data_IF_467591164630
#
_entry.id   IF_467591164630
#
_cell.length_a   1.000
_cell.length_b   1.000
_cell.length_c   1.000
_cell.angle_alpha   90.00
_cell.angle_beta   90.00
_cell.angle_gamma   90.00
#
_symmetry.space_group_name_H-M   'P 1'
#
loop_
_entity.id
_entity.type
_entity.pdbx_description
1 polymer ?
#
# COMPACT_ATOMS: atom_id res chain seq x y z
N UNK A 1 -10.57 -13.15 -74.62
CA UNK A 1 -10.58 -11.95 -75.29
C UNK A 1 -10.29 -11.39 -74.00
N UNK A 2 -8.79 -11.06 -73.76
CA UNK A 2 -9.06 -10.04 -72.08
C UNK A 2 -8.46 -8.92 -72.81
N UNK A 3 -9.06 -7.77 -72.56
CA UNK A 3 -8.79 -6.45 -73.05
C UNK A 3 -7.76 -5.75 -71.61
N UNK A 4 -6.53 -5.06 -72.23
CA UNK A 4 -5.55 -4.54 -71.34
C UNK A 4 -6.14 -2.95 -70.59
N UNK A 5 -6.31 -3.22 -69.44
CA UNK A 5 -6.32 -1.81 -68.87
C UNK A 5 -5.26 -0.70 -69.00
N UNK A 6 -5.93 0.55 -69.90
CA UNK A 6 -4.91 1.54 -70.04
C UNK A 6 -4.36 2.35 -69.17
N UNK A 7 -3.23 3.00 -69.24
CA UNK A 7 -1.99 3.35 -68.84
C UNK A 7 -2.60 4.65 -67.69
N UNK A 8 -4.13 5.88 -67.76
CA UNK A 8 -4.57 6.41 -66.91
C UNK A 8 -4.34 6.20 -65.71
N UNK A 9 -5.37 4.79 -65.67
CA UNK A 9 -6.19 4.57 -64.01
C UNK A 9 -5.00 3.95 -63.49
N UNK A 10 -3.98 3.42 -63.72
CA UNK A 10 -2.70 2.76 -63.10
C UNK A 10 -2.25 4.50 -62.00
N UNK A 11 -2.31 5.52 -62.59
CA UNK A 11 -1.46 6.82 -61.89
C UNK A 11 -2.87 7.61 -61.24
N UNK A 12 -3.84 6.81 -61.30
CA UNK A 12 -5.15 7.14 -59.62
C UNK A 12 -4.94 6.50 -58.52
N UNK A 13 -4.51 5.02 -59.28
CA UNK A 13 -4.16 3.87 -57.41
C UNK A 13 -2.94 4.24 -57.15
N UNK A 14 -1.89 4.77 -57.61
CA UNK A 14 -0.60 4.97 -56.93
C UNK A 14 -0.95 6.29 -56.49
N UNK A 15 -1.87 6.98 -57.00
CA UNK A 15 -2.15 8.81 -56.17
C UNK A 15 -2.63 8.02 -54.87
N UNK A 16 -3.85 7.39 -54.34
CA UNK A 16 -4.87 6.61 -53.39
C UNK A 16 -3.70 6.02 -52.73
N UNK A 17 -2.75 5.49 -52.61
CA UNK A 17 -1.89 4.91 -51.97
C UNK A 17 -1.16 5.96 -50.95
N UNK A 18 -1.17 6.77 -51.58
CA UNK A 18 0.27 7.75 -51.12
C UNK A 18 -0.42 9.22 -49.94
N UNK A 19 -1.80 8.88 -50.30
CA UNK A 19 -2.83 9.98 -49.24
C UNK A 19 -3.06 9.34 -48.04
N UNK A 20 -3.13 8.14 -48.10
CA UNK A 20 -3.38 7.80 -46.83
C UNK A 20 -2.53 7.16 -45.44
N UNK A 21 -0.93 7.69 -45.81
CA UNK A 21 -0.16 8.06 -45.07
C UNK A 21 -0.04 9.54 -44.08
N UNK A 22 -1.57 9.96 -44.40
CA UNK A 22 -1.89 11.22 -43.17
C UNK A 22 -1.18 10.37 -41.66
N UNK A 23 0.34 11.13 -41.10
CA UNK A 23 0.43 11.54 -39.93
C UNK A 23 -0.55 10.80 -39.10
N UNK A 24 -0.98 9.81 -38.26
CA UNK A 24 -1.26 9.59 -36.81
C UNK A 24 -0.62 10.76 -36.04
N UNK A 25 -0.61 11.60 -35.85
CA UNK A 25 -0.04 12.67 -34.56
C UNK A 25 -0.42 11.46 -33.34
N UNK A 26 0.44 11.20 -32.93
CA UNK A 26 -0.09 11.06 -31.51
C UNK A 26 -0.78 12.28 -30.90
N UNK A 27 -2.63 11.81 -30.68
CA UNK A 27 -3.13 12.57 -29.66
C UNK A 27 -2.49 12.97 -28.74
N UNK A 28 -1.72 13.57 -27.92
CA UNK A 28 -0.81 14.38 -26.91
C UNK A 28 -1.87 15.12 -26.05
N UNK A 29 -3.20 13.89 -25.89
CA UNK A 29 -4.07 14.42 -25.21
C UNK A 29 -3.64 14.66 -23.25
N UNK A 30 -3.40 16.00 -23.08
CA UNK A 30 -3.18 16.16 -21.64
C UNK A 30 -4.58 15.55 -21.03
N UNK A 31 -4.41 14.66 -19.96
CA UNK A 31 -5.71 15.09 -18.84
C UNK A 31 -6.11 16.06 -18.61
N UNK A 32 -7.31 16.56 -18.69
CA UNK A 32 -7.65 17.52 -18.05
C UNK A 32 -7.83 17.36 -16.74
N UNK A 33 -7.64 18.23 -15.54
CA UNK A 33 -7.58 18.62 -14.27
C UNK A 33 -9.20 18.12 -14.08
N UNK A 34 -9.43 17.16 -12.87
CA UNK A 34 -10.93 17.15 -12.43
C UNK A 34 -11.27 18.50 -11.65
N UNK A 35 -12.69 18.53 -11.75
CA UNK A 35 -12.50 19.69 -10.59
C UNK A 35 -12.24 19.73 -9.19
N UNK A 36 -12.16 20.74 -8.56
CA UNK A 36 -11.90 20.52 -7.38
C UNK A 36 -13.57 19.81 -6.47
N UNK A 37 -12.77 19.45 -5.29
CA UNK A 37 -13.56 18.95 -4.35
C UNK A 37 -14.46 20.21 -3.67
N UNK A 38 -15.60 20.15 -3.71
CA UNK A 38 -16.43 21.51 -2.57
C UNK A 38 -16.79 20.85 -1.36
N UNK A 39 -15.86 20.87 -0.42
CA UNK A 39 -16.09 20.11 0.87
C UNK A 39 -15.96 21.40 2.23
N UNK A 40 -16.38 21.39 2.79
CA UNK A 40 -16.16 22.19 4.46
C UNK A 40 -15.71 21.17 5.19
N UNK A 41 -15.04 21.35 5.99
CA UNK A 41 -14.00 21.19 7.44
C UNK A 41 -14.31 21.77 8.19
N UNK A 42 -14.68 21.31 9.62
CA UNK A 42 -14.72 21.63 11.45
C UNK A 42 -14.07 21.24 12.12
N UNK A 43 -13.55 21.67 13.06
CA UNK A 43 -13.29 21.04 14.30
C UNK A 43 -14.24 21.12 15.59
N UNK A 44 -14.46 19.86 15.79
CA UNK A 44 -15.29 20.13 17.78
C UNK A 44 -15.18 20.74 18.40
N UNK A 45 -15.53 20.85 19.37
CA UNK A 45 -14.50 21.41 20.66
C UNK A 45 -14.40 20.53 21.38
N UNK A 46 -14.58 19.20 21.19
CA UNK A 46 -13.98 18.26 21.92
C UNK A 46 -12.31 17.36 20.85
N UNK A 47 -12.15 18.25 19.80
CA UNK A 47 -11.30 17.89 18.86
C UNK A 47 -11.33 17.12 17.65
N UNK A 48 -12.73 16.62 17.87
CA UNK A 48 -13.17 16.09 16.54
C UNK A 48 -12.67 16.53 15.03
N UNK A 49 -12.00 16.51 14.48
CA UNK A 49 -12.39 16.77 13.26
C UNK A 49 -13.35 16.39 12.02
N UNK A 50 -14.30 16.91 11.48
CA UNK A 50 -15.48 16.64 10.69
C UNK A 50 -14.96 17.53 9.43
N UNK A 51 -14.97 16.86 8.04
CA UNK A 51 -14.83 16.67 6.77
C UNK A 51 -16.14 16.23 6.19
N UNK A 52 -16.96 17.58 5.84
CA UNK A 52 -18.16 17.29 4.80
C UNK A 52 -18.02 17.53 3.20
N UNK A 53 -18.46 16.65 2.71
CA UNK A 53 -18.71 16.76 1.06
C UNK A 53 -20.04 16.75 0.45
N UNK A 54 -20.88 17.32 0.69
CA UNK A 54 -22.56 17.59 -0.02
C UNK A 54 -22.44 16.68 -1.45
N UNK A 55 -23.57 15.40 -1.88
CA UNK A 55 -23.18 15.37 -3.49
C UNK A 55 -24.66 14.58 -3.43
N UNK A 56 -25.69 14.84 -4.08
CA UNK A 56 -26.85 14.68 -4.27
C UNK A 56 -27.48 13.83 -5.66
N UNK A 57 -26.50 13.41 -6.28
CA UNK A 57 -26.22 12.55 -7.30
C UNK A 57 -27.52 11.45 -7.48
N UNK A 58 -27.27 10.57 -5.83
CA UNK A 58 -27.42 9.70 -5.31
C UNK A 58 -27.87 9.33 -4.04
N UNK A 59 -29.24 9.02 -3.34
CA UNK A 59 -29.81 9.23 -2.26
C UNK A 59 -29.00 8.50 -1.19
N UNK A 60 -27.66 8.28 -1.65
CA UNK A 60 -26.77 7.52 -0.24
C UNK A 60 -26.10 8.43 0.25
N UNK A 61 -25.78 8.13 1.12
CA UNK A 61 -24.38 8.49 2.15
C UNK A 61 -23.31 8.01 2.16
N UNK A 62 -21.58 8.23 2.38
CA UNK A 62 -20.54 7.33 2.81
C UNK A 62 -20.35 8.31 3.92
N UNK A 63 -20.03 7.72 5.23
CA UNK A 63 -18.90 7.71 6.17
C UNK A 63 -17.76 6.75 6.09
N UNK A 64 -17.07 7.48 7.00
CA UNK A 64 -15.50 6.92 7.04
C UNK A 64 -15.01 8.00 8.57
N UNK A 65 -14.49 7.10 9.56
CA UNK A 65 -13.99 7.50 11.07
C UNK A 65 -12.65 6.97 10.68
N UNK A 66 -11.81 7.90 10.75
CA UNK A 66 -10.23 7.48 11.02
C UNK A 66 -9.82 7.53 11.65
N UNK A 67 -9.27 6.79 12.83
CA UNK A 67 -8.46 7.14 13.64
C UNK A 67 -6.89 6.95 13.47
N UNK A 68 -6.01 8.04 13.60
CA UNK A 68 -4.49 8.54 13.61
C UNK A 68 -3.85 7.29 14.22
N UNK A 69 -4.16 5.92 14.20
CA UNK A 69 -3.19 5.08 14.82
C UNK A 69 -3.51 3.77 13.78
N UNK A 70 -1.96 3.33 13.60
CA UNK A 70 -1.67 2.16 13.11
C UNK A 70 -0.63 1.18 13.65
N UNK A 71 -0.41 0.30 13.14
CA UNK A 71 0.60 -0.68 13.51
C UNK A 71 2.16 -0.20 14.18
N UNK A 72 2.25 1.31 13.62
CA UNK A 72 3.86 1.98 14.41
C UNK A 72 3.26 2.37 15.47
N UNK A 73 2.55 2.25 16.11
CA UNK A 73 1.73 2.99 17.17
C UNK A 73 2.50 1.89 18.39
N UNK A 74 2.11 0.53 18.14
CA UNK A 74 2.42 -0.85 18.88
C UNK A 74 3.76 -0.68 19.61
N UNK A 75 3.74 -1.10 20.88
CA UNK A 75 5.05 -1.39 21.71
C UNK A 75 5.65 -2.81 21.27
N UNK A 76 6.96 -2.64 21.29
CA UNK A 76 8.03 -4.23 20.98
C UNK A 76 7.23 -5.32 22.17
N UNK A 77 6.73 -6.07 21.37
CA UNK A 77 6.61 -7.67 21.98
C UNK A 77 4.80 -7.48 21.89
N UNK A 78 4.26 -6.53 21.96
CA UNK A 78 3.00 -6.24 21.63
C UNK A 78 2.73 -5.58 20.28
N UNK A 79 3.08 -6.69 18.90
CA UNK A 79 2.70 -6.19 17.61
C UNK A 79 1.25 -7.37 17.09
N UNK A 80 0.15 -6.09 16.29
CA UNK A 80 -0.50 -7.16 15.79
C UNK A 80 -2.34 -5.77 16.76
N UNK A 81 -1.90 -5.55 17.48
CA UNK A 81 -2.77 -4.66 18.20
C UNK A 81 -3.63 -3.88 17.88
N UNK A 82 -3.11 -3.22 16.62
CA UNK A 82 -3.87 -2.09 16.11
C UNK A 82 -5.09 -3.06 15.48
N UNK A 83 -4.52 -3.64 14.65
CA UNK A 83 -5.42 -5.20 13.95
C UNK A 83 -6.63 -5.75 14.75
N UNK A 84 -5.71 -6.48 15.84
CA UNK A 84 -6.89 -7.00 16.64
C UNK A 84 -7.80 -6.22 17.45
N UNK A 85 -7.89 -4.60 17.50
CA UNK A 85 -8.57 -3.74 17.75
C UNK A 85 -9.60 -3.28 17.14
N UNK A 86 -9.30 -3.37 15.73
CA UNK A 86 -10.05 -3.42 14.44
C UNK A 86 -11.21 -4.58 14.90
N UNK A 87 -11.48 -5.37 14.61
CA UNK A 87 -11.96 -6.54 15.09
C UNK A 87 -13.05 -6.48 16.18
N UNK A 88 -11.93 -6.34 17.56
CA UNK A 88 -13.09 -5.65 18.24
C UNK A 88 -13.86 -4.89 18.65
N UNK A 89 -13.65 -3.66 17.75
CA UNK A 89 -14.61 -2.44 17.19
C UNK A 89 -16.03 -3.27 16.51
N UNK A 90 -16.61 -4.46 16.24
CA UNK A 90 -17.50 -5.12 15.92
C UNK A 90 -18.10 -5.79 17.10
N UNK A 91 -17.56 -6.09 18.52
CA UNK A 91 -17.90 -6.64 19.55
C UNK A 91 -19.13 -5.73 20.45
N UNK A 92 -19.30 -5.19 20.03
CA UNK A 92 -20.75 -4.37 20.56
C UNK A 92 -20.24 -3.15 21.27
N UNK A 93 -21.27 -2.64 22.11
CA UNK A 93 -20.84 -1.62 23.03
C UNK A 93 -22.25 -1.37 24.22
N UNK A 94 -22.22 -0.13 24.84
CA UNK A 94 -23.27 -0.56 25.66
C UNK A 94 -24.57 -0.28 25.47
N UNK A 95 -25.03 -0.16 24.08
CA UNK A 95 -26.07 0.28 23.75
C UNK A 95 -26.53 -0.84 22.45
N UNK A 96 -25.14 -1.66 21.87
CA UNK A 96 -25.26 -2.32 20.64
C UNK A 96 -24.60 -3.83 20.91
N UNK A 97 -25.55 -4.75 20.62
CA UNK A 97 -24.62 -5.90 21.39
C UNK A 97 -23.73 -6.69 19.99
N UNK A 98 -23.06 -7.47 20.80
CA UNK A 98 -22.03 -7.89 19.25
C UNK A 98 -22.28 -8.48 17.92
N UNK A 99 -21.48 -7.75 17.17
CA UNK A 99 -21.94 -7.91 15.69
C UNK A 99 -23.53 -6.98 15.48
N UNK A 100 -23.87 -6.67 16.16
CA UNK A 100 -24.70 -5.28 16.20
C UNK A 100 -24.57 -4.26 15.23
N UNK A 101 -23.95 -3.77 15.14
CA UNK A 101 -23.28 -2.96 14.31
C UNK A 101 -23.08 -2.85 12.57
N UNK A 102 -22.55 -4.03 12.50
CA UNK A 102 -22.93 -4.32 10.98
C UNK A 102 -24.55 -4.68 10.72
N UNK A 103 -24.67 -5.50 11.33
CA UNK A 103 -26.17 -5.89 11.23
C UNK A 103 -27.29 -5.21 11.10
N UNK A 104 -26.87 -3.73 12.08
CA UNK A 104 -27.70 -2.47 11.67
C UNK A 104 -27.87 -2.02 10.63
N UNK A 105 -26.55 -1.48 10.36
CA UNK A 105 -26.31 -0.94 9.04
C UNK A 105 -26.54 -1.96 7.49
N UNK A 106 -26.62 -3.53 7.57
CA UNK A 106 -27.11 -4.61 6.79
C UNK A 106 -28.53 -4.05 6.73
N UNK A 107 -29.38 -4.03 8.25
CA UNK A 107 -30.75 -4.18 7.65
C UNK A 107 -31.64 -3.20 7.51
N UNK A 108 -31.01 -2.02 6.84
CA UNK A 108 -30.92 -0.97 6.36
C UNK A 108 -30.78 -0.66 4.47
N UNK A 109 -30.21 -1.69 4.53
CA UNK A 109 -29.41 -1.95 3.01
C UNK A 109 -28.18 -1.31 2.76
N UNK A 110 -27.60 -0.76 4.02
CA UNK A 110 -26.15 -0.16 3.67
C UNK A 110 -24.76 -1.69 3.86
N UNK A 111 -23.76 -0.95 3.89
CA UNK A 111 -22.44 -1.96 3.83
C UNK A 111 -21.46 -1.13 4.78
N UNK A 112 -21.13 -2.06 5.63
CA UNK A 112 -19.72 -1.24 6.65
C UNK A 112 -18.29 -2.42 6.31
N UNK A 113 -17.36 -1.68 6.69
CA UNK A 113 -16.27 -2.35 6.77
C UNK A 113 -15.40 -1.77 7.56
N UNK A 114 -13.85 -2.35 7.78
CA UNK A 114 -12.80 -1.45 8.53
C UNK A 114 -11.67 -2.33 7.91
N UNK A 115 -10.35 -1.20 8.26
CA UNK A 115 -9.04 -1.32 7.46
C UNK A 115 -7.74 -1.11 8.72
N UNK A 116 -6.94 -1.67 9.11
CA UNK A 116 -5.77 -1.09 9.08
C UNK A 116 -4.44 -1.46 8.90
N UNK A 117 -3.70 -0.56 8.45
CA UNK A 117 -2.80 -0.21 7.68
C UNK A 117 -1.47 0.36 9.47
N UNK A 118 -0.61 0.68 8.75
CA UNK A 118 0.49 0.90 9.31
C UNK A 118 0.04 2.77 10.02
N UNK A 119 -0.53 3.34 9.73
CA UNK A 119 -0.84 4.33 9.91
C UNK A 119 -1.17 4.87 10.38
N UNK A 120 -3.15 4.35 9.89
CA UNK A 120 -4.66 4.58 10.57
C UNK A 120 -5.67 3.26 10.42
N UNK A 121 -6.54 3.22 11.12
CA UNK A 121 -7.36 2.25 11.72
C UNK A 121 -8.26 3.13 10.81
N UNK A 122 -9.48 2.88 9.92
CA UNK A 122 -10.35 3.40 9.40
C UNK A 122 -11.68 2.09 9.30
N UNK A 123 -13.31 2.97 9.92
CA UNK A 123 -14.28 2.10 9.72
C UNK A 123 -15.33 3.05 8.94
N UNK A 124 -15.87 2.20 7.64
CA UNK A 124 -16.36 3.17 7.06
C UNK A 124 -17.88 2.39 7.07
N UNK A 125 -18.83 3.12 6.38
CA UNK A 125 -20.51 2.71 6.10
C UNK A 125 -20.61 3.60 4.84
N UNK A 126 -21.75 2.63 4.27
CA UNK A 126 -22.01 3.13 2.48
C UNK A 126 -23.70 2.97 2.96
N UNK A 127 -24.75 3.79 3.01
CA UNK A 127 -26.03 3.64 3.43
C UNK A 127 -26.95 4.74 2.80
N UNK A 128 -28.11 4.25 3.10
CA UNK A 128 -28.97 5.53 2.15
C UNK A 128 -29.51 6.36 2.60
N UNK A 129 -29.17 7.87 3.03
CA UNK A 129 -28.98 8.91 3.38
C UNK A 129 -30.36 9.40 4.46
N UNK A 130 -31.13 8.50 4.72
CA UNK A 130 -32.34 8.90 5.52
C UNK A 130 -31.80 8.33 6.95
N UNK A 131 -30.63 7.19 7.14
CA UNK A 131 -30.23 6.63 7.89
C UNK A 131 -28.88 7.50 8.76
N UNK A 132 -28.38 8.41 8.21
CA UNK A 132 -27.62 9.28 8.77
C UNK A 132 -27.61 9.61 10.26
N UNK A 133 -28.62 9.80 11.09
CA UNK A 133 -28.92 9.31 12.29
C UNK A 133 -28.47 8.35 12.84
N UNK A 134 -28.68 7.32 12.10
CA UNK A 134 -28.47 6.11 13.03
C UNK A 134 -26.65 5.46 12.95
N UNK A 135 -26.37 6.07 11.94
CA UNK A 135 -24.84 5.46 11.57
C UNK A 135 -24.08 6.61 12.77
N UNK A 136 -24.75 7.72 12.39
CA UNK A 136 -23.43 8.83 13.64
C UNK A 136 -24.42 7.91 14.90
N UNK A 137 -25.39 7.70 15.36
CA UNK A 137 -25.00 7.45 16.97
C UNK A 137 -24.25 5.75 16.98
N UNK A 138 -24.20 4.13 16.06
CA UNK A 138 -23.36 3.65 15.93
C UNK A 138 -22.32 3.87 16.26
N UNK A 139 -21.28 4.84 15.24
CA UNK A 139 -20.06 5.37 15.80
C UNK A 139 -20.22 5.86 16.82
N UNK A 140 -20.96 6.77 17.70
CA UNK A 140 -20.53 7.91 18.87
C UNK A 140 -21.06 6.55 19.86
N UNK A 141 -21.52 5.75 20.20
CA UNK A 141 -21.54 4.59 20.91
C UNK A 141 -20.49 3.88 21.33
N UNK A 142 -19.87 3.45 20.18
CA UNK A 142 -19.10 2.18 20.29
C UNK A 142 -17.60 3.34 20.46
N UNK A 143 -17.58 4.02 19.90
CA UNK A 143 -16.59 5.93 20.63
C UNK A 143 -16.21 5.49 22.01
N UNK A 144 -17.57 5.94 22.52
CA UNK A 144 -17.53 6.20 23.64
C UNK A 144 -17.76 5.05 24.58
N UNK A 145 -18.12 3.79 24.69
CA UNK A 145 -18.88 2.85 25.46
C UNK A 145 -18.45 1.19 24.65
N UNK A 146 -17.59 1.55 24.13
CA UNK A 146 -17.00 0.04 23.06
C UNK A 146 -17.17 -1.08 24.40
N UNK A 147 -17.26 -2.19 23.79
CA UNK A 147 -17.41 -3.58 24.82
C UNK A 147 -15.90 -3.74 25.08
N UNK A 148 -15.25 -4.01 25.83
CA UNK A 148 -13.74 -4.46 26.26
C UNK A 148 -13.85 -5.72 26.96
N UNK A 149 -14.78 -7.07 26.73
CA UNK A 149 -14.60 -7.76 27.62
C UNK A 149 -13.58 -8.92 27.95
N UNK A 150 -13.22 -10.06 28.59
CA UNK A 150 -12.26 -11.17 28.47
C UNK A 150 -12.68 -12.00 27.32
N UNK A 151 -13.86 -12.46 27.14
CA UNK A 151 -14.87 -13.72 26.11
C UNK A 151 -14.25 -12.77 24.43
N UNK A 152 -14.75 -11.73 25.03
CA UNK A 152 -14.86 -11.02 23.08
C UNK A 152 -13.36 -11.04 23.06
N UNK A 153 -12.14 -10.51 23.41
CA UNK A 153 -10.85 -10.85 23.65
C UNK A 153 -10.29 -11.90 23.17
N UNK A 154 -10.61 -12.98 23.77
CA UNK A 154 -9.95 -14.46 23.87
C UNK A 154 -10.54 -14.91 22.68
N UNK A 155 -11.32 -14.46 21.80
CA UNK A 155 -12.48 -14.79 20.82
C UNK A 155 -11.58 -14.30 19.67
N UNK A 156 -11.64 -13.03 19.68
CA UNK A 156 -10.89 -12.38 18.73
C UNK A 156 -9.23 -12.31 18.32
N UNK A 157 -8.35 -12.56 19.59
CA UNK A 157 -7.34 -12.96 19.55
C UNK A 157 -7.43 -14.14 18.60
N UNK A 158 -7.82 -15.11 18.82
CA UNK A 158 -8.02 -16.38 18.17
C UNK A 158 -8.34 -16.37 16.94
N UNK A 159 -9.52 -15.42 16.47
CA UNK A 159 -9.83 -15.25 15.27
C UNK A 159 -8.58 -14.55 14.45
N UNK A 160 -8.06 -13.28 14.82
CA UNK A 160 -6.73 -13.08 14.54
C UNK A 160 -5.42 -13.89 13.80
N UNK A 161 -5.18 -14.68 14.88
CA UNK A 161 -4.35 -15.91 14.92
C UNK A 161 -4.70 -16.44 13.56
N UNK A 162 -5.84 -16.69 13.58
CA UNK A 162 -6.70 -17.98 12.49
C UNK A 162 -6.38 -17.28 11.33
N UNK A 163 -6.70 -16.22 10.75
CA UNK A 163 -6.69 -14.80 9.90
C UNK A 163 -5.05 -15.14 9.44
N UNK A 164 -4.07 -15.07 10.36
CA UNK A 164 -2.75 -14.93 10.23
C UNK A 164 -2.52 -16.03 9.69
N UNK A 165 -2.73 -17.21 10.11
CA UNK A 165 -2.45 -18.77 9.81
C UNK A 165 -2.80 -18.55 8.12
N UNK A 166 -4.22 -18.18 7.55
CA UNK A 166 -4.36 -18.15 6.50
C UNK A 166 -4.02 -17.61 5.24
N UNK A 167 -3.74 -16.60 6.11
CA UNK A 167 -3.38 -15.18 4.80
C UNK A 167 -1.84 -15.31 4.50
N UNK A 168 -1.13 -15.16 5.16
CA UNK A 168 0.36 -15.58 6.06
C UNK A 168 1.00 -16.74 5.60
N UNK A 169 0.94 -17.55 6.73
CA UNK A 169 1.80 -18.80 7.35
C UNK A 169 1.64 -19.83 6.40
N UNK A 170 0.51 -20.15 5.76
CA UNK A 170 0.20 -20.84 4.91
C UNK A 170 0.14 -20.81 3.58
N UNK A 171 0.43 -19.11 3.14
CA UNK A 171 0.19 -18.93 1.50
C UNK A 171 1.89 -19.16 1.28
N UNK A 172 2.18 -19.68 -0.33
CA UNK A 172 2.96 -19.38 -0.83
C UNK A 172 3.81 -17.98 -1.11
N UNK A 173 4.57 -17.88 -0.72
CA UNK A 173 5.49 -16.15 -0.33
C UNK A 173 4.31 -15.00 0.46
N UNK A 174 3.57 -16.17 1.48
CA UNK A 174 2.77 -14.99 2.24
C UNK A 174 3.22 -14.21 3.43
N UNK A 175 4.67 -15.00 3.32
CA UNK A 175 5.71 -14.12 4.77
C UNK A 175 6.33 -12.68 3.46
N UNK A 176 6.81 -12.87 2.64
CA UNK A 176 7.37 -11.39 1.78
C UNK A 176 7.57 -10.75 2.30
N UNK A 177 6.18 -9.70 2.45
CA UNK A 177 6.24 -8.49 3.30
C UNK A 177 7.10 -8.48 4.73
N UNK A 178 6.71 -9.64 4.81
CA UNK A 178 7.13 -9.38 7.00
C UNK A 178 9.32 -9.47 6.45
N UNK A 179 9.29 -10.65 5.51
CA UNK A 179 11.02 -10.90 5.22
C UNK A 179 11.62 -9.32 4.80
N UNK A 180 10.58 -8.73 3.96
CA UNK A 180 11.17 -7.72 3.41
C UNK A 180 11.58 -6.94 4.77
N UNK A 181 10.46 -6.12 5.18
CA UNK A 181 10.62 -5.20 6.33
C UNK A 181 11.11 -5.60 7.39
N UNK A 182 11.32 -6.68 8.01
CA UNK A 182 12.28 -6.73 9.23
C UNK A 182 13.71 -6.66 8.83
N UNK A 183 14.21 -7.01 7.18
CA UNK A 183 15.53 -6.92 7.44
C UNK A 183 15.77 -5.29 6.77
N UNK A 184 14.91 -4.71 6.08
CA UNK A 184 14.80 -3.36 6.07
C UNK A 184 15.01 -2.43 7.23
N UNK A 185 14.42 -2.58 8.16
CA UNK A 185 14.08 -1.39 9.38
C UNK A 185 14.73 -2.47 10.27
N UNK A 186 15.45 -1.38 11.15
CA UNK A 186 16.34 -1.37 12.48
C UNK A 186 15.55 -1.18 13.93
N UNK A 187 15.35 -0.10 13.37
CA UNK A 187 14.50 0.67 14.85
C UNK A 187 12.90 1.06 14.22
N UNK A 188 11.93 1.60 13.10
CA UNK A 188 11.33 1.91 12.99
C UNK A 188 10.14 0.84 13.33
N UNK A 189 9.12 1.04 13.62
CA UNK A 189 7.88 0.24 13.64
C UNK A 189 7.40 -0.56 12.45
N UNK A 190 8.00 0.59 11.49
CA UNK A 190 7.41 -0.71 10.20
C UNK A 190 8.13 -1.69 9.96
N UNK A 191 9.07 -1.93 10.80
CA UNK A 191 9.70 -3.41 10.84
C UNK A 191 8.76 -4.71 11.12
N UNK A 192 7.35 -4.58 11.83
CA UNK A 192 6.84 -5.70 11.93
C UNK A 192 5.42 -5.44 11.29
N UNK A 193 4.80 -6.42 10.93
CA UNK A 193 3.28 -6.72 9.70
C UNK A 193 2.39 -6.13 11.09
N UNK A 194 1.80 -5.43 10.38
CA UNK A 194 0.23 -4.91 11.04
C UNK A 194 -0.49 -6.16 11.27
N UNK A 195 -0.70 -7.49 10.78
CA UNK A 195 -1.43 -8.46 11.69
C UNK A 195 -0.64 -8.73 12.69
N UNK A 196 0.52 -8.09 13.23
CA UNK A 196 1.27 -9.09 14.32
C UNK A 196 2.07 -10.35 14.25
N UNK A 197 2.92 -10.76 15.23
CA UNK A 197 3.53 -11.90 15.55
C UNK A 197 2.39 -13.20 16.21
N UNK A 198 2.55 -14.19 16.06
CA UNK A 198 2.02 -15.17 16.54
C UNK A 198 2.25 -14.90 18.50
N UNK A 199 3.13 -14.50 18.84
CA UNK A 199 4.18 -14.63 20.21
C UNK A 199 3.56 -12.99 20.51
N UNK A 200 3.45 -12.28 19.97
CA UNK A 200 2.98 -11.01 20.27
C UNK A 200 1.27 -11.14 20.60
N UNK A 201 0.30 -11.51 19.86
CA UNK A 201 -0.95 -12.11 20.01
C UNK A 201 -0.96 -13.37 21.06
N UNK A 202 -0.13 -14.23 21.27
CA UNK A 202 -0.16 -14.89 22.47
C UNK A 202 -0.40 -14.11 23.80
N UNK A 203 0.76 -13.47 24.35
CA UNK A 203 1.25 -12.40 24.77
C UNK A 203 0.27 -11.23 25.30
N UNK A 204 -0.63 -11.02 24.27
CA UNK A 204 -1.34 -9.88 24.30
C UNK A 204 -2.34 -9.97 25.45
N UNK A 205 -2.86 -9.12 26.68
CA UNK A 205 -4.00 -9.14 27.57
C UNK A 205 -4.84 -8.15 27.35
N UNK A 206 -6.24 -8.40 27.94
CA UNK A 206 -6.89 -7.28 27.39
C UNK A 206 -6.91 -5.72 28.35
N UNK A 207 -5.64 -5.78 29.27
CA UNK A 207 -5.51 -4.68 30.22
C UNK A 207 -4.54 -3.64 28.60
N UNK A 208 -3.74 -3.94 27.83
CA UNK A 208 -3.21 -3.69 26.87
C UNK A 208 -4.08 -3.13 25.77
N UNK A 209 -5.05 -4.08 25.78
CA UNK A 209 -5.97 -3.75 24.30
C UNK A 209 -7.02 -2.22 25.47
N UNK A 210 -7.13 -2.34 26.46
CA UNK A 210 -8.19 -1.44 27.08
C UNK A 210 -7.35 0.02 27.38
N UNK A 211 -5.89 0.04 27.32
CA UNK A 211 -4.88 1.22 27.52
C UNK A 211 -4.85 1.48 26.01
N UNK A 212 -5.10 0.76 24.96
CA UNK A 212 -4.74 0.91 23.66
C UNK A 212 -5.95 1.85 23.34
N UNK A 213 -7.39 1.55 23.15
CA UNK A 213 -8.29 1.90 23.20
C UNK A 213 -8.35 2.98 23.87
N UNK A 214 -7.96 3.49 25.29
CA UNK A 214 -8.27 4.87 25.89
C UNK A 214 -7.48 5.81 25.70
N UNK A 215 -6.24 5.11 24.60
CA UNK A 215 -4.99 6.33 24.34
C UNK A 215 -5.43 7.07 23.01
N UNK A 216 -5.88 6.03 22.12
CA UNK A 216 -5.97 6.41 20.55
C UNK A 216 -7.64 6.23 19.89
N UNK A 217 -7.97 6.01 20.59
CA UNK A 217 -9.83 6.04 20.23
C UNK A 217 -10.64 6.93 20.79
N UNK A 218 -9.90 8.12 20.68
CA UNK A 218 -10.48 9.03 21.00
C UNK A 218 -10.89 10.80 20.37
N UNK A 219 -11.98 11.20 20.44
CA UNK A 219 -12.23 12.15 20.05
C UNK A 219 -11.02 13.19 18.80
N UNK A 220 -10.24 13.87 19.85
CA UNK A 220 -9.20 14.19 19.17
C UNK A 220 -7.93 13.52 18.43
N UNK A 221 -8.48 11.87 18.46
CA UNK A 221 -7.51 11.24 17.85
C UNK A 221 -8.04 10.65 16.07
N UNK A 222 -9.20 11.78 16.22
CA UNK A 222 -10.38 11.26 14.76
C UNK A 222 -10.79 12.26 13.97
N UNK A 223 -10.78 11.73 12.59
CA UNK A 223 -11.31 12.83 11.58
C UNK A 223 -12.77 11.73 10.91
N UNK A 224 -13.70 12.33 11.34
CA UNK A 224 -15.34 11.71 10.59
C UNK A 224 -15.35 13.06 9.23
N UNK A 225 -15.36 11.62 8.25
CA UNK A 225 -15.56 11.98 6.62
C UNK A 225 -17.42 11.80 6.09
N UNK A 226 -17.63 12.81 5.69
CA UNK A 226 -19.23 12.35 5.13
C UNK A 226 -19.20 13.11 3.84
N UNK A 227 -19.69 12.27 2.59
CA UNK A 227 -19.56 12.34 1.27
C UNK A 227 -20.99 11.65 0.90
N UNK A 228 -22.01 12.56 0.15
CA UNK A 228 -23.68 12.27 0.17
C UNK A 228 -24.20 13.17 -0.02
N UNK A 229 -25.60 12.11 -0.34
CA UNK A 229 -26.83 13.10 -0.01
C UNK A 229 -27.12 13.33 1.82
N UNK A 230 -26.67 14.77 2.07
CA UNK A 230 -27.57 15.39 3.44
C UNK A 230 -27.02 16.76 2.78
N UNK A 231 -27.90 17.94 4.08
CA UNK A 231 -27.61 18.85 4.12
C UNK A 231 -26.42 18.71 4.97
N UNK A 232 -25.45 19.92 5.06
CA UNK A 232 -24.30 19.95 5.67
C UNK A 232 -24.22 21.04 7.30
N UNK A 233 -25.31 21.68 7.47
CA UNK A 233 -25.77 22.21 9.01
C UNK A 233 -26.89 21.36 9.70
N UNK A 234 -27.70 20.69 8.68
CA UNK A 234 -28.17 19.53 9.41
C UNK A 234 -27.29 18.06 10.43
N UNK A 235 -26.61 17.64 8.98
CA UNK A 235 -25.55 16.89 9.18
C UNK A 235 -24.49 17.19 10.89
N UNK A 236 -23.93 18.15 10.49
CA UNK A 236 -22.99 19.08 11.27
C UNK A 236 -24.12 19.11 12.98
N UNK A 237 -25.37 19.46 13.19
CA UNK A 237 -26.57 19.72 14.27
C UNK A 237 -25.99 17.86 14.51
N UNK A 238 -26.13 16.93 13.61
CA UNK A 238 -26.16 15.87 14.11
C UNK A 238 -24.51 14.91 15.03
N UNK A 239 -23.54 15.21 14.42
CA UNK A 239 -22.53 15.12 14.23
C UNK A 239 -22.20 16.08 16.10
N UNK A 240 -22.89 16.91 16.15
CA UNK A 240 -22.74 17.58 17.13
C UNK A 240 -23.72 17.17 18.56
N UNK A 241 -24.58 16.76 18.31
CA UNK A 241 -25.06 15.82 19.23
C UNK A 241 -25.26 14.26 19.51
N UNK A 242 -24.18 13.70 18.43
CA UNK A 242 -23.77 12.67 18.80
C UNK A 242 -22.14 12.46 19.45
N UNK A 243 -21.40 12.62 18.44
CA UNK A 243 -20.20 12.51 18.69
C UNK A 243 -19.46 13.84 19.48
N UNK A 244 -19.95 14.88 19.19
CA UNK A 244 -19.35 16.48 20.08
C UNK A 244 -19.80 16.32 21.60
N UNK A 245 -20.56 15.32 21.76
CA UNK A 245 -20.24 15.14 23.32
C UNK A 245 -19.58 14.13 23.69
N UNK A 246 -18.86 13.54 23.41
CA UNK A 246 -17.88 12.29 23.76
C UNK A 246 -17.05 13.21 24.32
N UNK A 247 -16.24 13.24 25.24
CA UNK A 247 -15.26 13.62 25.93
C UNK A 247 -13.48 13.68 24.95
N UNK A 248 -12.93 14.48 24.94
CA UNK A 248 -11.81 14.54 24.58
C UNK A 248 -11.01 13.48 25.62
N UNK A 249 -9.89 13.15 24.87
CA UNK A 249 -8.58 12.79 26.08
C UNK A 249 -8.10 13.85 26.62
N UNK A 250 -7.80 13.47 28.02
CA UNK A 250 -7.59 14.39 28.78
C UNK A 250 -5.99 14.47 28.65
N UNK A 251 -4.80 13.27 27.88
CA UNK A 251 -3.83 13.09 28.31
C UNK A 251 -3.08 13.38 26.64
N UNK A 252 -2.49 14.10 25.98
CA UNK A 252 -1.80 14.13 24.47
C UNK A 252 -2.02 12.41 23.99
N UNK A 253 -2.17 12.69 22.64
CA UNK A 253 -1.74 11.13 22.04
C UNK A 253 -0.75 11.20 21.57
N UNK A 254 -0.05 9.91 22.49
CA UNK A 254 1.50 9.63 21.46
C UNK A 254 1.67 9.99 20.26
N UNK A 255 3.08 10.49 20.14
CA UNK A 255 3.45 10.47 18.02
C UNK A 255 4.58 10.69 17.66
N UNK A 256 5.16 10.31 19.37
CA UNK A 256 6.93 10.12 19.46
C UNK A 256 6.76 8.55 18.45
N UNK A 257 7.27 8.46 16.91
CA UNK A 257 7.87 7.43 16.46
C UNK A 257 9.38 6.99 15.86
N UNK A 258 10.16 6.32 16.78
CA UNK A 258 11.55 6.41 16.54
C UNK A 258 11.97 6.11 14.99
N UNK A 259 12.74 6.95 14.77
CA UNK A 259 13.16 7.12 13.20
C UNK A 259 14.06 5.91 12.91
N UNK A 260 14.38 5.88 11.85
CA UNK A 260 14.90 4.83 11.28
C UNK A 260 16.56 5.81 11.02
N UNK A 261 17.55 5.07 11.42
CA UNK A 261 19.04 5.43 11.32
C UNK A 261 19.38 5.27 9.51
N UNK A 262 19.89 6.29 8.87
CA UNK A 262 20.05 6.20 7.60
C UNK A 262 21.23 5.17 7.35
N UNK A 263 21.08 4.15 6.06
CA UNK A 263 22.00 3.57 6.02
C UNK A 263 23.13 3.56 5.13
N UNK A 264 24.22 3.07 5.48
CA UNK A 264 25.57 3.67 5.26
C UNK A 264 26.35 2.74 4.46
N UNK A 265 26.04 1.64 4.28
CA UNK A 265 26.66 0.43 3.33
C UNK A 265 25.14 -0.49 2.52
N UNK A 266 26.03 -1.07 1.70
CA UNK A 266 24.50 -2.31 1.26
C UNK A 266 25.10 -3.52 2.24
N UNK A 267 23.35 -4.15 2.80
CA UNK A 267 22.80 -5.10 3.47
C UNK A 267 22.56 -6.55 2.27
N UNK A 268 23.06 -7.61 2.39
CA UNK A 268 22.84 -8.46 1.90
C UNK A 268 22.89 -9.64 3.09
N UNK A 269 21.64 -10.24 2.70
CA UNK A 269 20.70 -11.18 3.64
C UNK A 269 20.29 -12.44 2.62
N UNK A 270 20.32 -13.81 3.40
CA UNK A 270 19.74 -14.90 2.81
C UNK A 270 19.09 -15.37 4.24
N UNK A 271 17.51 -15.70 3.12
CA UNK A 271 16.96 -16.39 4.72
C UNK A 271 16.13 -17.57 3.80
N UNK A 272 16.16 -18.72 4.70
CA UNK A 272 15.33 -19.65 4.10
C UNK A 272 14.06 -20.16 4.30
N UNK A 273 13.44 -20.37 3.44
CA UNK A 273 11.87 -20.67 3.49
C UNK A 273 11.50 -21.76 3.10
N UNK A 274 10.38 -22.50 2.86
CA UNK A 274 9.31 -23.52 3.03
C UNK A 274 8.43 -22.80 1.33
N UNK A 275 9.35 -22.31 0.49
CA UNK A 275 8.74 -22.04 -0.72
C UNK A 275 9.16 -22.77 -1.51
N UNK A 276 8.32 -23.06 -3.07
CA UNK A 276 8.59 -23.87 -3.81
C UNK A 276 9.76 -23.50 -4.91
N UNK A 277 9.97 -22.20 -4.99
CA UNK A 277 10.94 -21.47 -5.63
C UNK A 277 11.78 -20.50 -4.92
N UNK A 278 12.73 -20.15 -5.44
CA UNK A 278 13.76 -18.76 -4.76
C UNK A 278 13.24 -17.69 -5.25
N UNK A 279 13.39 -16.77 -4.33
CA UNK A 279 13.12 -15.09 -4.73
C UNK A 279 14.02 -14.29 -4.81
N UNK A 280 14.56 -13.00 -4.94
CA UNK A 280 15.18 -12.44 -4.65
C UNK A 280 14.63 -10.71 -4.55
N UNK A 281 14.75 -9.98 -3.76
CA UNK A 281 14.42 -8.47 -3.16
C UNK A 281 15.57 -7.69 -3.50
N UNK A 282 15.28 -6.61 -4.15
CA UNK A 282 16.48 -5.26 -4.07
C UNK A 282 15.32 -4.50 -3.69
N UNK A 283 16.14 -3.87 -2.55
CA UNK A 283 14.93 -2.57 -1.64
C UNK A 283 15.87 -1.20 -1.32
N UNK A 284 15.41 -0.12 -1.40
CA UNK A 284 15.86 0.93 -1.08
C UNK A 284 14.80 1.85 -0.14
N UNK A 285 15.42 2.08 1.02
CA UNK A 285 14.84 3.45 2.05
C UNK A 285 14.47 4.53 0.77
N UNK A 286 12.86 4.77 1.04
CA UNK A 286 12.49 6.19 0.28
C UNK A 286 12.11 6.92 1.10
N UNK A 287 11.52 8.53 0.49
CA UNK A 287 10.88 9.28 1.46
C UNK A 287 9.42 9.24 1.37
N UNK A 288 9.02 9.78 2.38
CA UNK A 288 7.56 9.71 2.96
C UNK A 288 6.90 10.41 2.06
N UNK A 289 5.17 10.27 2.46
CA UNK A 289 4.28 10.97 2.02
C UNK A 289 4.15 12.21 2.00
N UNK A 290 3.86 13.01 0.81
CA UNK A 290 3.64 14.71 0.98
C UNK A 290 5.03 14.90 0.87
N UNK A 291 5.97 14.83 1.35
CA UNK A 291 7.48 14.94 0.64
C UNK A 291 7.71 15.56 -0.54
N UNK A 292 8.28 16.32 -1.15
CA UNK A 292 8.58 16.71 -2.57
C UNK A 292 9.07 15.53 -3.52
N UNK A 293 9.68 14.82 -3.22
CA UNK A 293 10.19 13.66 -3.80
C UNK A 293 9.83 12.42 -3.85
N UNK A 294 8.20 12.53 -2.99
CA UNK A 294 7.51 11.22 -3.32
C UNK A 294 6.85 11.24 -4.51
N UNK A 295 6.28 12.66 -5.15
CA UNK A 295 5.67 12.31 -6.52
C UNK A 295 6.72 11.58 -7.60
N UNK A 296 8.11 12.19 -7.98
CA UNK A 296 8.71 11.72 -8.73
C UNK A 296 9.10 9.97 -8.48
N UNK A 297 9.52 10.11 -7.17
CA UNK A 297 9.02 8.81 -6.67
C UNK A 297 7.88 7.82 -7.35
N UNK A 298 7.15 8.32 -6.92
CA UNK A 298 6.07 7.56 -7.58
C UNK A 298 6.05 6.89 -9.00
N UNK A 299 6.27 7.71 -9.69
CA UNK A 299 6.57 7.78 -11.00
C UNK A 299 7.72 7.07 -11.53
N UNK A 300 8.55 7.06 -11.11
CA UNK A 300 10.16 6.11 -11.00
C UNK A 300 9.55 4.39 -10.98
N UNK A 301 8.74 4.13 -9.53
CA UNK A 301 8.12 3.41 -9.37
C UNK A 301 6.82 2.80 -10.26
N UNK A 302 6.47 3.67 -10.94
CA UNK A 302 5.44 3.08 -12.48
C UNK A 302 6.04 2.86 -13.07
N UNK A 303 7.05 3.29 -13.51
CA UNK A 303 8.19 2.88 -14.96
C UNK A 303 9.12 1.74 -14.58
N UNK A 304 9.28 1.53 -13.28
CA UNK A 304 10.05 0.60 -12.87
C UNK A 304 9.33 -0.62 -13.31
N UNK A 305 8.13 -0.86 -11.83
CA UNK A 305 7.23 -2.08 -12.18
C UNK A 305 5.81 -2.68 -11.78
N UNK A 306 5.20 -1.32 -12.56
CA UNK A 306 3.63 -1.10 -13.16
C UNK A 306 3.21 -1.74 -14.32
N UNK A 307 2.95 -2.93 -13.62
CA UNK A 307 2.10 -4.11 -14.93
C UNK A 307 3.22 -4.34 -15.88
N UNK A 308 2.87 -4.95 -17.15
CA UNK A 308 3.27 -5.89 -17.85
C UNK A 308 4.62 -5.04 -19.07
N UNK A 309 4.14 -3.83 -19.19
CA UNK A 309 4.71 -2.69 -19.72
C UNK A 309 6.09 -1.96 -19.20
N UNK A 310 6.22 -2.02 -17.71
CA UNK A 310 7.43 -1.78 -16.91
C UNK A 310 8.81 -2.21 -17.36
N UNK A 311 9.81 -2.04 -16.75
CA UNK A 311 11.02 -2.37 -17.38
C UNK A 311 11.40 -3.47 -16.29
N UNK A 312 11.05 -3.56 -15.56
CA UNK A 312 11.30 -4.88 -14.18
C UNK A 312 10.39 -6.10 -15.36
N UNK A 313 9.22 -6.03 -15.27
CA UNK A 313 8.54 -7.23 -15.57
C UNK A 313 9.72 -7.79 -17.32
N UNK A 314 9.46 -6.61 -18.35
CA UNK A 314 9.77 -6.57 -19.25
C UNK A 314 11.00 -7.48 -19.80
N UNK A 315 12.11 -6.88 -18.91
CA UNK A 315 13.27 -7.47 -18.99
C UNK A 315 13.51 -8.73 -18.27
N UNK A 316 13.19 -9.33 -17.07
CA UNK A 316 13.17 -10.05 -16.12
C UNK A 316 12.31 -11.11 -16.52
N UNK A 317 10.97 -11.25 -17.32
CA UNK A 317 10.11 -12.29 -16.89
C UNK A 317 10.30 -12.54 -18.86
N UNK A 318 10.10 -11.66 -19.41
CA UNK A 318 9.50 -11.30 -21.40
C UNK A 318 10.61 -11.81 -21.70
N UNK A 319 11.71 -10.58 -21.82
CA UNK A 319 13.04 -10.84 -22.83
C UNK A 319 13.88 -11.70 -22.42
N UNK A 320 14.88 -11.27 -20.96
CA UNK A 320 15.36 -12.20 -20.34
C UNK A 320 14.89 -13.80 -19.60
N UNK A 321 13.59 -14.14 -19.37
CA UNK A 321 13.55 -15.24 -18.91
C UNK A 321 13.98 -15.27 -17.72
N UNK A 322 14.32 -14.46 -16.72
CA UNK A 322 15.28 -14.75 -15.39
C UNK A 322 14.26 -15.16 -14.62
N UNK A 323 13.22 -14.49 -14.63
CA UNK A 323 11.82 -15.00 -13.33
C UNK A 323 10.89 -15.48 -14.40
N UNK A 324 9.85 -15.98 -13.18
CA UNK A 324 8.42 -16.67 -13.40
C UNK A 324 7.60 -14.98 -13.02
N UNK A 325 7.88 -14.40 -12.58
CA UNK A 325 7.15 -13.24 -11.89
C UNK A 325 8.16 -12.06 -11.35
N UNK A 326 8.06 -11.24 -12.07
CA UNK A 326 8.87 -9.70 -11.30
C UNK A 326 8.08 -8.44 -10.76
N UNK A 327 8.09 -7.94 -9.84
CA UNK A 327 6.96 -6.58 -9.46
C UNK A 327 7.80 -6.10 -8.32
N UNK A 328 7.09 -4.85 -8.26
CA UNK A 328 7.86 -3.99 -7.17
C UNK A 328 6.88 -2.61 -7.41
N UNK A 329 7.08 -2.18 -6.04
CA UNK A 329 6.71 -0.81 -5.33
C UNK A 329 7.41 0.28 -4.91
N UNK A 330 6.90 1.90 -4.95
CA UNK A 330 7.21 2.49 -4.31
C UNK A 330 6.40 2.70 -3.10
N UNK A 331 6.51 2.35 -2.04
CA UNK A 331 5.39 2.36 -0.62
C UNK A 331 5.84 3.72 -0.29
N UNK A 332 5.01 4.78 -0.02
CA UNK A 332 5.14 6.12 -0.02
C UNK A 332 4.33 6.15 1.13
N UNK A 333 4.20 6.34 2.18
CA UNK A 333 3.39 6.45 3.22
C UNK A 333 3.74 7.64 4.71
N UNK A 334 2.92 7.68 5.39
CA UNK A 334 3.09 9.10 6.39
C UNK A 334 4.74 9.19 7.08
N UNK A 335 5.33 8.21 6.94
CA UNK A 335 7.06 8.01 7.64
C UNK A 335 7.58 7.45 6.59
N UNK A 336 9.20 7.93 6.06
CA UNK A 336 10.19 7.12 5.21
C UNK A 336 10.29 5.44 5.13
N UNK A 337 9.64 5.21 3.92
CA UNK A 337 10.00 3.81 3.55
C UNK A 337 10.09 3.42 2.94
N UNK A 338 10.12 2.03 1.69
CA UNK A 338 10.66 1.49 0.96
C UNK A 338 10.49 1.73 -0.48
N UNK A 339 11.23 1.57 -1.57
CA UNK A 339 10.71 0.87 -2.59
C UNK A 339 11.55 -0.14 -2.86
N UNK A 340 10.64 -1.29 -2.88
CA UNK A 340 11.47 -2.87 -3.40
C UNK A 340 11.02 -3.52 -4.74
N UNK A 341 11.55 -4.18 -5.34
CA UNK A 341 11.96 -4.34 -6.66
C UNK A 341 11.82 -6.20 -6.05
N UNK A 342 10.63 -7.13 -6.09
CA UNK A 342 11.15 -9.01 -6.05
C UNK A 342 10.76 -9.33 -7.50
N UNK A 343 11.77 -10.89 -7.45
CA UNK A 343 11.82 -11.47 -8.59
C UNK A 343 11.91 -12.71 -7.94
N UNK A 344 10.68 -13.80 -8.74
CA UNK A 344 10.23 -15.17 -8.35
C UNK A 344 11.69 -16.21 -9.44
N UNK A 345 12.33 -16.63 -8.87
CA UNK A 345 13.47 -16.94 -10.06
C UNK A 345 12.65 -17.99 -10.71
N UNK A 346 13.00 -18.09 -12.16
CA UNK A 346 12.72 -19.02 -13.30
C UNK A 346 13.47 -20.33 -12.54
N UNK A 347 12.71 -21.61 -12.82
CA UNK A 347 13.86 -23.04 -12.86
C UNK A 347 15.37 -23.00 -13.92
N UNK A 348 16.05 -22.96 -13.15
CA UNK A 348 17.47 -23.32 -14.16
C UNK A 348 18.29 -22.14 -14.09
N UNK A 349 17.47 -20.54 -13.44
CA UNK A 349 18.49 -19.44 -13.43
C UNK A 349 18.76 -19.48 -12.39
N UNK A 350 19.58 -18.73 -11.51
CA UNK A 350 20.28 -18.55 -10.49
C UNK A 350 20.26 -17.16 -10.03
N UNK A 351 20.04 -17.08 -8.58
CA UNK A 351 19.75 -15.82 -7.70
C UNK A 351 20.52 -14.77 -8.43
N UNK A 352 21.98 -14.80 -7.97
CA UNK A 352 22.54 -13.95 -8.75
C UNK A 352 22.18 -13.06 -10.34
N UNK A 353 22.21 -13.85 -11.05
CA UNK A 353 21.69 -13.54 -12.05
C UNK A 353 20.47 -12.81 -12.19
N UNK A 354 19.38 -13.16 -11.44
CA UNK A 354 18.56 -12.46 -11.44
C UNK A 354 18.30 -11.03 -10.25
N UNK A 355 19.34 -10.99 -9.78
CA UNK A 355 19.72 -9.80 -8.80
C UNK A 355 20.83 -8.76 -9.37
N UNK A 356 21.30 -9.40 -10.40
CA UNK A 356 22.12 -8.18 -11.50
C UNK A 356 21.37 -8.07 -11.97
N UNK A 357 19.98 -8.52 -12.45
CA UNK A 357 19.22 -7.86 -13.91
C UNK A 357 18.14 -6.82 -13.03
N UNK A 358 17.79 -7.11 -11.76
CA UNK A 358 17.23 -5.97 -10.88
C UNK A 358 17.98 -4.70 -10.85
N UNK A 359 19.05 -4.84 -10.00
CA UNK A 359 20.21 -3.80 -9.87
C UNK A 359 20.60 -3.07 -11.45
N UNK A 360 20.37 -3.51 -12.18
CA UNK A 360 20.68 -3.24 -13.62
C UNK A 360 19.69 -2.18 -14.35
N UNK A 361 18.16 -2.52 -13.90
CA UNK A 361 17.35 -1.78 -14.19
C UNK A 361 17.12 -0.42 -13.62
N UNK A 362 17.32 -0.76 -11.79
CA UNK A 362 17.60 0.37 -11.09
C UNK A 362 18.71 1.62 -11.80
N UNK A 363 19.66 0.52 -11.86
CA UNK A 363 21.26 1.71 -12.49
C UNK A 363 20.82 2.16 -13.78
N UNK A 364 20.33 2.15 -14.72
CA UNK A 364 19.66 2.40 -15.61
C UNK A 364 18.75 3.82 -15.13
N UNK A 365 18.21 3.50 -14.48
CA UNK A 365 16.82 4.88 -13.98
C UNK A 365 17.90 5.80 -13.61
N UNK A 366 19.03 5.44 -12.88
CA UNK A 366 20.21 6.75 -12.50
C UNK A 366 20.77 7.13 -13.52
N UNK A 367 21.40 6.33 -14.03
CA UNK A 367 22.62 6.42 -15.41
C UNK A 367 21.28 7.86 -16.51
N UNK A 368 20.50 7.13 -16.96
CA UNK A 368 19.98 7.56 -18.05
C UNK A 368 18.45 7.83 -17.77
N UNK A 369 17.85 9.23 -18.54
CA UNK A 369 16.55 9.71 -18.08
C UNK A 369 16.10 8.94 -18.58
N UNK A 370 14.74 8.73 -17.59
CA UNK A 370 13.47 8.06 -19.09
C UNK A 370 12.94 8.85 -20.00
N UNK A 371 12.49 8.39 -21.25
CA UNK A 371 12.12 8.70 -22.06
C UNK A 371 10.57 9.81 -21.77
N UNK A 372 10.34 10.53 -22.57
CA UNK A 372 9.28 11.40 -22.34
C UNK A 372 7.92 10.61 -22.96
N UNK A 373 8.07 9.80 -23.45
CA UNK A 373 7.03 8.45 -24.14
C UNK A 373 6.80 8.13 -22.63
N UNK A 374 8.12 7.44 -21.94
CA UNK A 374 7.40 6.76 -20.68
C UNK A 374 7.08 7.43 -19.50
N UNK A 375 7.45 8.97 -19.20
CA UNK A 375 7.22 9.91 -18.73
C UNK A 375 5.41 10.36 -18.88
N UNK A 376 5.20 10.20 -20.56
CA UNK A 376 3.63 10.66 -20.34
C UNK A 376 2.51 9.77 -20.33
N UNK A 377 2.89 7.82 -20.80
CA UNK A 377 2.56 6.80 -20.21
C UNK A 377 2.10 6.87 -18.81
N UNK A 378 3.30 7.08 -17.87
CA UNK A 378 3.08 7.43 -16.68
C UNK A 378 1.85 8.49 -15.77
N UNK A 379 2.08 9.32 -16.06
CA UNK A 379 1.32 11.13 -16.16
C UNK A 379 0.21 10.44 -16.73
N UNK A 380 -0.23 10.02 -17.81
CA UNK A 380 -1.67 9.19 -18.25
C UNK A 380 -2.13 8.19 -17.36
N UNK A 381 -1.51 7.03 -16.89
CA UNK A 381 -1.67 6.17 -15.55
C UNK A 381 -2.27 7.00 -14.52
N UNK A 382 -1.58 7.86 -14.02
CA UNK A 382 -1.56 8.92 -12.80
C UNK A 382 -2.77 9.36 -12.67
N UNK A 383 -3.10 10.05 -13.63
CA UNK A 383 -4.09 10.81 -14.53
C UNK A 383 -5.50 10.14 -14.15
N UNK A 384 -5.52 8.67 -14.63
CA UNK A 384 -6.24 8.10 -14.86
C UNK A 384 -6.83 7.36 -13.53
N UNK A 385 -5.89 7.19 -12.35
CA UNK A 385 -6.73 6.79 -11.35
C UNK A 385 -6.57 7.96 -10.12
N UNK A 386 -6.00 9.40 -10.45
CA UNK A 386 -6.41 10.41 -9.40
C UNK A 386 -8.44 10.61 -9.74
N UNK A 387 -8.53 10.13 -11.39
CA UNK A 387 -9.55 10.20 -11.34
C UNK A 387 -10.86 9.30 -11.33
N UNK A 388 -9.78 8.55 -11.05
CA UNK A 388 -11.08 7.60 -10.71
C UNK A 388 -11.32 7.08 -9.08
N UNK A 389 -10.55 8.02 -8.28
CA UNK A 389 -10.29 7.80 -6.76
C UNK A 389 -11.06 9.26 -6.71
N UNK A 390 -11.91 9.78 -7.02
CA UNK A 390 -12.98 10.93 -7.12
C UNK A 390 -13.92 10.86 -7.67
N UNK A 391 -14.40 9.43 -8.05
CA UNK A 391 -15.89 8.67 -8.73
C UNK A 391 -16.97 8.43 -7.84
N UNK A 392 -16.68 7.91 -7.00
CA UNK A 392 -17.84 7.39 -5.71
C UNK A 392 -17.61 8.22 -4.70
N UNK A 393 -18.47 8.41 -3.77
CA UNK A 393 -18.82 9.10 -2.83
C UNK A 393 -17.62 8.68 -1.49
N UNK A 394 -17.07 6.73 -1.78
CA UNK A 394 -16.22 6.35 -0.63
C UNK A 394 -14.85 7.00 -1.60
N UNK A 395 -14.47 7.33 -2.57
CA UNK A 395 -13.50 7.42 -3.17
C UNK A 395 -13.02 8.88 -2.71
N UNK A 396 -14.30 9.73 -2.55
CA UNK A 396 -13.86 11.26 -2.42
C UNK A 396 -13.76 11.23 -0.84
N UNK A 397 -14.43 10.50 -0.04
CA UNK A 397 -14.24 10.88 1.32
C UNK A 397 -12.87 10.30 2.11
N UNK A 398 -12.16 8.72 1.10
CA UNK A 398 -10.93 8.16 1.09
C UNK A 398 -9.86 9.50 0.96
N UNK A 399 -10.14 10.05 -0.10
CA UNK A 399 -8.79 10.97 -0.43
C UNK A 399 -9.42 12.69 0.19
N UNK A 400 -10.34 12.86 0.87
CA UNK A 400 -10.05 13.95 1.56
C UNK A 400 -9.56 13.83 3.32
N UNK A 401 -9.79 12.19 3.52
CA UNK A 401 -9.55 11.81 5.03
C UNK A 401 -8.02 11.94 4.78
N UNK A 402 -7.51 11.10 3.93
CA UNK A 402 -6.08 11.07 3.56
C UNK A 402 -5.28 12.61 3.28
N UNK A 403 -5.68 13.16 3.23
CA UNK A 403 -5.41 14.31 3.06
C UNK A 403 -5.26 14.94 4.48
N UNK A 404 -6.58 15.19 5.40
CA UNK A 404 -6.48 15.62 6.53
C UNK A 404 -5.69 14.89 7.21
N UNK A 405 -5.72 13.76 7.24
CA UNK A 405 -5.17 12.66 8.67
C UNK A 405 -3.63 12.59 8.16
N UNK A 406 -2.72 12.09 7.01
CA UNK A 406 -1.55 11.93 6.33
C UNK A 406 -1.12 13.49 6.36
N UNK A 407 -1.44 14.17 5.34
CA UNK A 407 -0.68 15.33 5.39
C UNK A 407 -1.11 16.60 6.12
N UNK A 408 -2.15 16.76 7.12
CA UNK A 408 -2.22 17.11 7.83
C UNK A 408 -2.60 19.14 7.24
N UNK A 409 -3.11 18.64 5.83
CA UNK A 409 -3.54 19.91 4.97
C UNK A 409 -4.69 19.23 3.93
N UNK A 410 -5.62 19.45 4.20
CA UNK A 410 -7.04 19.20 3.46
C UNK A 410 -6.69 19.85 2.13
N UNK A 411 -6.16 20.58 1.54
CA UNK A 411 -5.68 21.60 0.94
C UNK A 411 -4.87 20.62 -0.62
N UNK A 412 -4.19 19.79 0.40
CA UNK A 412 -3.28 18.99 -1.01
C UNK A 412 -4.31 17.75 -1.40
N UNK A 413 -5.75 17.91 -0.62
CA UNK A 413 -6.42 16.96 -2.25
C UNK A 413 -6.43 16.96 -3.49
N UNK A 414 -6.47 18.60 -3.70
CA UNK A 414 -6.82 19.13 -4.95
C UNK A 414 -5.42 19.72 -5.21
N UNK A 415 -4.75 19.36 -4.96
CA UNK A 415 -3.15 20.17 -5.29
C UNK A 415 -2.05 19.63 -6.19
N UNK A 416 -2.51 18.00 -5.50
CA UNK A 416 -0.83 16.71 -5.78
C UNK A 416 -1.40 16.31 -7.63
N UNK A 417 -2.69 16.87 -8.08
CA UNK A 417 -2.50 16.69 -9.70
C UNK A 417 -1.38 17.38 -10.17
N UNK A 418 -1.46 19.08 -10.21
CA UNK A 418 -0.88 19.62 -11.12
C UNK A 418 0.67 19.40 -10.56
N UNK A 419 1.25 18.94 -9.29
CA UNK A 419 2.50 18.14 -8.79
C UNK A 419 2.76 17.39 -9.45
N UNK A 420 2.20 15.87 -9.83
CA UNK A 420 2.60 15.04 -10.76
C UNK A 420 2.35 15.32 -11.82
N UNK A 421 1.81 16.38 -12.46
CA UNK A 421 1.86 16.54 -14.16
C UNK A 421 3.04 17.67 -14.55
N UNK A 422 3.50 18.17 -13.60
CA UNK A 422 4.64 19.28 -13.77
C UNK A 422 5.72 18.47 -13.61
N UNK A 423 6.31 16.91 -13.27
CA UNK A 423 7.34 16.35 -12.26
C UNK A 423 7.86 16.00 -14.27
N UNK A 424 9.34 16.27 -14.34
CA UNK A 424 10.18 16.17 -15.10
C UNK A 424 11.09 14.55 -15.29
N UNK A 425 11.34 14.70 -16.40
CA UNK A 425 12.15 13.25 -16.55
C UNK A 425 13.12 13.48 -15.94
N UNK A 426 13.92 15.01 -15.85
CA UNK A 426 15.04 15.04 -14.92
C UNK A 426 14.87 14.91 -12.96
N UNK A 427 13.62 15.39 -12.84
CA UNK A 427 12.91 15.10 -11.65
C UNK A 427 13.14 13.49 -11.50
N UNK A 428 12.49 12.61 -12.00
CA UNK A 428 12.80 10.92 -11.62
C UNK A 428 14.09 10.74 -11.88
N UNK A 429 15.19 10.92 -12.93
CA UNK A 429 16.39 11.11 -12.61
C UNK A 429 17.55 11.53 -11.32
N UNK A 430 16.95 12.81 -11.28
CA UNK A 430 17.67 13.28 -10.12
C UNK A 430 17.12 12.55 -8.61
N UNK A 431 15.84 11.88 -8.08
CA UNK A 431 15.55 10.98 -6.84
C UNK A 431 16.03 9.73 -7.27
N UNK A 432 16.10 8.96 -8.61
CA UNK A 432 16.65 7.85 -8.73
C UNK A 432 18.59 7.99 -8.41
N UNK A 433 18.85 8.81 -8.30
CA UNK A 433 20.78 8.71 -8.53
C UNK A 433 20.19 9.51 -6.52
N UNK A 434 19.17 9.58 -5.90
CA UNK A 434 19.35 10.03 -4.59
C UNK A 434 19.02 8.74 -3.92
N UNK A 435 18.48 7.94 -4.23
CA UNK A 435 17.38 6.77 -2.98
C UNK A 435 18.11 5.35 -3.71
N UNK A 436 18.58 5.30 -4.86
CA UNK A 436 19.01 3.90 -5.73
C UNK A 436 20.26 4.15 -5.55
N UNK A 437 21.02 4.28 -4.35
CA UNK A 437 22.30 4.11 -4.25
C UNK A 437 22.87 2.84 -4.15
N UNK A 438 24.20 2.44 -3.89
CA UNK A 438 24.55 1.60 -3.50
C UNK A 438 24.76 1.06 -1.83
N UNK A 439 25.41 1.90 -1.00
CA UNK A 439 25.15 2.39 0.13
C UNK A 439 23.48 1.75 0.45
N UNK A 440 22.60 2.34 0.04
CA UNK A 440 21.52 2.45 0.54
C UNK A 440 20.80 1.13 0.23
N UNK A 441 21.14 0.19 -0.65
CA UNK A 441 20.85 -0.81 -1.17
C UNK A 441 20.47 -2.06 -0.19
N UNK A 442 19.38 -3.03 -0.26
CA UNK A 442 19.32 -4.06 0.71
C UNK A 442 19.04 -5.22 -0.43
N UNK A 443 19.79 -6.51 -0.22
CA UNK A 443 19.50 -7.43 -1.28
C UNK A 443 19.54 -8.56 -0.41
N UNK A 444 17.95 -9.41 -0.43
CA UNK A 444 17.37 -9.88 0.37
C UNK A 444 17.57 -11.82 -0.88
N UNK A 445 18.10 -12.86 -0.60
CA UNK A 445 17.74 -13.75 -1.16
C UNK A 445 17.41 -14.74 -0.25
N UNK A 446 16.03 -15.43 -0.77
CA UNK A 446 15.07 -15.74 -0.16
C UNK A 446 15.11 -17.58 -0.98
N UNK A 447 15.98 -18.50 -0.20
CA UNK A 447 16.15 -19.51 -0.79
C UNK A 447 14.88 -20.65 -0.16
N UNK A 448 15.02 -21.76 -0.72
CA UNK A 448 14.20 -23.15 -0.63
C UNK A 448 15.01 -23.77 0.26
N UNK A 449 14.07 -24.21 1.87
CA UNK A 449 14.79 -24.98 2.87
C UNK A 449 15.59 -26.43 2.22
N UNK A 450 16.99 -26.53 2.80
CA UNK A 450 17.74 -27.63 2.14
C UNK A 450 18.58 -27.35 1.01
N UNK A 451 18.61 -25.73 0.00
CA UNK A 451 18.87 -25.50 -1.44
C UNK A 451 20.58 -25.26 -0.73
N UNK A 452 20.83 -24.23 0.59
CA UNK A 452 22.11 -23.96 0.94
C UNK A 452 23.11 -24.73 1.07
N UNK A 453 22.39 -26.09 1.61
CA UNK A 453 23.41 -27.23 2.22
C UNK A 453 23.82 -28.09 1.62
N UNK A 454 24.08 -27.69 0.01
CA UNK A 454 24.16 -28.12 -0.98
C UNK A 454 25.71 -27.45 -1.62
N UNK A 455 26.47 -26.43 -1.50
CA UNK A 455 27.57 -25.55 -1.74
C UNK A 455 28.63 -25.13 -1.03
N UNK A 456 28.62 -26.18 0.42
CA UNK A 456 29.61 -25.87 0.97
C UNK A 456 30.52 -27.38 1.44
N UNK A 457 30.55 -28.35 0.26
CA UNK A 457 31.82 -29.10 0.86
C UNK A 457 32.80 -29.11 -0.34
N UNK A 458 34.27 -28.95 0.18
CA UNK A 458 35.60 -27.85 0.10
C UNK A 458 35.80 -29.31 -0.82
N UNK A 459 36.44 -29.87 -2.03
CA UNK A 459 37.15 -30.76 -2.34
C UNK A 459 38.55 -31.25 -1.25
N UNK A 460 37.40 -32.38 -0.27
CA UNK A 460 39.03 -33.16 -0.07
C UNK A 460 39.50 -33.37 -0.95
N UNK A 461 40.66 -33.62 -1.31
CA UNK A 461 41.97 -34.19 -1.23
C UNK A 461 41.56 -35.72 -1.25
N UNK A 462 41.86 -36.23 -2.14
CA UNK A 462 41.73 -37.79 -2.53
C UNK A 462 42.66 -38.52 -2.89
N UNK A 463 43.21 -38.34 -1.72
CA UNK A 463 45.15 -39.18 -1.92
C UNK A 463 44.99 -40.26 -2.51
N UNK A 464 45.92 -40.68 -3.40
CA UNK A 464 45.80 -41.73 -4.74
C UNK A 464 45.96 -43.25 -3.81
N UNK A 465 44.52 -43.72 -4.57
CA UNK A 465 44.83 -45.44 -3.75
C UNK A 465 46.41 -46.09 -3.75
N UNK A 466 47.07 -46.53 -2.70
CA UNK A 466 48.33 -47.73 -3.34
C UNK A 466 47.80 -48.09 -3.88
N UNK A 467 48.79 -48.59 -4.89
CA UNK A 467 49.55 -49.96 -5.84
C UNK A 467 49.02 -51.34 -5.32
N UNK A 468 48.80 -51.60 -5.79
CA UNK A 468 48.50 -53.36 -5.55
C UNK A 468 49.10 -54.23 -6.10
N UNK A 469 50.17 -54.87 -4.51
CA UNK A 469 50.95 -56.05 -4.65
C UNK A 469 50.27 -57.38 -5.07
N UNK A 470 50.96 -57.96 -6.41
CA UNK A 470 50.77 -59.68 -6.23
C UNK A 470 51.24 -60.10 -5.27
N UNK A 471 50.09 -60.98 -4.95
CA UNK A 471 50.63 -62.51 -4.17
C UNK A 471 50.21 -63.35 -4.93
N UNK A 472 50.79 -64.19 -5.80
CA UNK A 472 50.41 -66.03 -6.03
C UNK A 472 50.32 -67.02 -4.99
N UNK A 473 49.05 -67.31 -5.36
CA UNK A 473 49.11 -68.90 -5.47
C UNK A 473 47.58 -69.30 -5.62
#
# INVERSE_FOLDING_TARGET
>A
MSTPLTAPMRRLFAAAVLVALVAIEPISGTANRPPRLDYTMTTLDNGLQVVMLEDHSVPIVHAELWYHVGSKNEKPGRTGFAHLFEHMMFKGSKNVEPEGHPSWISSVGGQSNAETNEDTTIFWQTFPSQYLPLVLWLEADRMASLRIDEEAFRTEREVVKEERRMRVDNQPYGRLNEIIYDHAFTVHPYKHPVIGSMADLEAASIQDVRDFFATYYVPNNATLVLVGAFDSKEALGLVKQYLGRIPRSSKPVPRDIPKEPPQTKERRVTVEESWPLPAVVVAHHITYDGHPDAYPLHIASKVLSDGQSSRIYRQLVYEKRLALAAFGTGHIIEHPNLFYAVAIVQPGQTTEAVTGALIAELDKLRNDPISEAELQRTKNQFARDYIFSRESNKDKARHLAHAVVIHDDITSADGEFDIFMNVSTADVQRVAKTYFTLENRIVITIAPKGMTSSREEPAEDRAPAPAGGEVGR
#
